data_IF_533185026095
#
_entry.id   IF_533185026095
#
_cell.length_a   1.000
_cell.length_b   1.000
_cell.length_c   1.000
_cell.angle_alpha   90.00
_cell.angle_beta   90.00
_cell.angle_gamma   90.00
#
_symmetry.space_group_name_H-M   'P 1'
#
loop_
_entity.id
_entity.type
_entity.pdbx_description
1 polymer ?
#
# COMPACT_ATOMS: atom_id res chain seq x y z
N UNK A 1 -28.12 3.71 -1.55
CA UNK A 1 -26.96 2.64 -2.33
C UNK A 1 -25.61 3.53 -1.65
N UNK A 2 -25.07 3.06 -0.36
CA UNK A 2 -24.51 4.27 0.57
C UNK A 2 -22.95 3.57 -0.36
N UNK A 3 -22.33 4.47 -1.50
CA UNK A 3 -21.22 3.85 -1.86
C UNK A 3 -19.99 4.87 -0.64
N UNK A 4 -19.32 4.18 0.32
CA UNK A 4 -18.77 4.62 1.11
C UNK A 4 -17.89 5.76 0.51
N UNK A 5 -17.03 7.03 1.34
CA UNK A 5 -16.20 7.99 0.71
C UNK A 5 -14.99 7.56 0.23
N UNK A 6 -14.45 7.57 -0.72
CA UNK A 6 -13.21 7.11 -1.24
C UNK A 6 -12.06 7.62 0.22
N UNK A 7 -11.33 6.56 0.39
CA UNK A 7 -10.23 7.26 1.41
C UNK A 7 -9.92 8.42 0.61
N UNK A 8 -9.06 9.26 1.23
CA UNK A 8 -8.16 10.62 0.79
C UNK A 8 -6.52 9.41 0.85
N UNK A 9 -6.54 9.82 -0.81
CA UNK A 9 -4.60 9.85 -0.73
C UNK A 9 -4.03 10.36 0.45
N UNK A 10 -2.78 9.88 1.31
CA UNK A 10 -1.68 10.16 2.03
C UNK A 10 -0.32 10.53 0.65
N UNK A 11 -0.25 11.74 0.70
CA UNK A 11 0.86 11.93 -0.11
C UNK A 11 1.38 13.40 -0.47
N UNK A 12 2.84 13.38 -0.66
CA UNK A 12 3.87 14.46 -0.68
C UNK A 12 4.66 14.04 -1.54
N UNK A 13 5.44 15.18 -2.25
CA UNK A 13 6.13 15.30 -2.91
C UNK A 13 7.93 14.33 -2.31
N UNK A 14 8.40 13.85 -2.53
CA UNK A 14 9.78 13.10 -2.13
C UNK A 14 9.96 12.22 -1.61
N UNK A 15 8.54 11.51 -0.82
CA UNK A 15 8.20 10.10 -0.35
C UNK A 15 9.49 9.65 -0.13
N UNK A 16 9.53 8.68 0.97
CA UNK A 16 10.75 7.56 0.68
C UNK A 16 9.90 6.66 0.72
N UNK A 17 8.55 6.67 0.74
CA UNK A 17 7.81 4.88 0.56
C UNK A 17 6.52 5.63 0.49
N UNK A 18 5.58 5.17 -0.95
CA UNK A 18 4.87 5.31 -0.86
C UNK A 18 3.61 4.00 -1.13
N UNK A 19 3.09 3.52 -0.16
CA UNK A 19 1.91 2.39 -0.34
C UNK A 19 1.33 2.45 -1.20
N UNK A 20 0.90 1.23 -1.78
CA UNK A 20 -0.16 1.30 -2.12
C UNK A 20 -1.00 -0.31 -2.30
N UNK A 21 -2.03 -0.15 -1.79
CA UNK A 21 -3.17 -1.05 -1.55
C UNK A 21 -4.09 -1.25 -2.76
N UNK A 22 -4.52 -2.62 -2.41
CA UNK A 22 -5.66 -2.58 -3.66
C UNK A 22 -7.05 -1.64 -3.61
N UNK A 23 -7.90 -1.34 -2.31
CA UNK A 23 -8.49 -0.52 -2.07
C UNK A 23 -8.80 -0.36 -0.70
N UNK A 24 -9.71 0.47 -0.15
CA UNK A 24 -10.07 0.30 1.06
C UNK A 24 -10.82 -0.56 1.69
N UNK A 25 -10.61 -1.39 2.97
CA UNK A 25 -11.28 -2.32 3.66
C UNK A 25 -12.81 -1.40 4.33
N UNK A 26 -13.84 -2.08 4.43
CA UNK A 26 -15.13 -1.49 4.69
C UNK A 26 -15.39 -0.42 5.71
N UNK A 27 -14.10 -1.17 7.04
CA UNK A 27 -13.94 -0.48 8.05
C UNK A 27 -13.16 1.11 7.92
N UNK A 28 -12.04 1.08 7.05
CA UNK A 28 -11.18 1.68 6.68
C UNK A 28 -12.33 3.02 5.84
N UNK A 29 -12.84 2.47 4.55
CA UNK A 29 -14.39 3.66 3.82
C UNK A 29 -15.18 4.01 4.97
N UNK A 30 -15.65 3.62 5.73
CA UNK A 30 -16.50 3.94 6.97
C UNK A 30 -16.42 4.59 7.92
N UNK A 31 -14.99 5.08 7.88
CA UNK A 31 -14.39 6.22 9.13
C UNK A 31 -12.86 6.65 8.65
N UNK A 32 -12.83 6.79 7.11
CA UNK A 32 -12.02 7.76 6.47
C UNK A 32 -10.63 7.22 6.81
N UNK A 33 -9.89 5.96 7.15
CA UNK A 33 -8.94 6.02 8.01
C UNK A 33 -8.33 4.69 7.17
N UNK A 34 -6.75 4.25 6.91
CA UNK A 34 -6.01 3.84 5.86
C UNK A 34 -5.98 2.55 6.73
N UNK A 35 -6.03 1.07 6.05
CA UNK A 35 -5.67 0.32 7.14
C UNK A 35 -6.36 -0.34 8.51
N UNK A 36 -7.43 0.57 8.78
CA UNK A 36 -8.04 0.40 9.88
C UNK A 36 -9.01 -0.97 9.83
N UNK A 37 -8.86 -1.71 9.12
CA UNK A 37 -10.07 -3.20 9.40
C UNK A 37 -9.03 -3.74 10.63
N UNK A 38 -10.07 -4.66 11.10
CA UNK A 38 -10.02 -5.78 12.43
C UNK A 38 -8.82 -6.58 11.78
N UNK A 39 -7.86 -6.60 12.52
CA UNK A 39 -6.52 -7.86 12.26
C UNK A 39 -5.93 -6.98 11.26
N UNK A 40 -5.82 -5.81 10.68
CA UNK A 40 -5.27 -5.75 9.77
C UNK A 40 -3.48 -5.35 10.25
N UNK A 41 -2.76 -6.08 10.36
CA UNK A 41 -1.20 -5.62 10.86
C UNK A 41 -0.58 -4.34 10.56
N UNK A 42 -0.70 -3.67 9.44
CA UNK A 42 0.05 -2.71 8.73
C UNK A 42 0.58 -2.25 9.40
N UNK A 43 0.05 -1.18 10.56
CA UNK A 43 0.40 -0.70 11.22
C UNK A 43 1.63 -0.73 12.49
N UNK A 44 1.31 -2.45 12.94
CA UNK A 44 1.86 -2.96 13.67
C UNK A 44 2.96 -2.96 12.75
N UNK A 45 3.07 -3.41 11.48
CA UNK A 45 4.34 -3.97 10.79
C UNK A 45 5.55 -2.83 10.46
N UNK A 46 4.54 -1.46 10.56
CA UNK A 46 5.33 0.14 9.87
C UNK A 46 5.88 -0.25 11.56
N UNK A 47 5.61 -0.25 12.56
CA UNK A 47 6.03 -0.31 14.03
C UNK A 47 7.37 -0.88 14.04
N UNK A 48 7.14 -2.12 13.81
CA UNK A 48 8.01 -3.15 14.28
C UNK A 48 9.35 -3.67 13.13
N UNK A 49 8.83 -2.82 11.98
CA UNK A 49 10.24 -2.64 11.29
C UNK A 49 11.12 -1.69 10.99
N UNK A 50 10.57 -1.01 11.95
CA UNK A 50 11.35 0.72 11.70
C UNK A 50 11.08 1.54 10.93
N UNK A 51 10.14 1.43 10.26
CA UNK A 51 9.96 2.30 9.36
C UNK A 51 8.75 3.47 10.04
N UNK A 52 8.36 3.35 11.36
CA UNK A 52 8.00 4.37 12.17
C UNK A 52 8.60 4.33 13.66
N UNK A 53 8.89 4.92 14.02
CA UNK A 53 9.41 5.06 15.30
C UNK A 53 8.67 4.65 16.63
N UNK A 54 7.20 4.52 16.34
CA UNK A 54 6.26 3.92 17.20
C UNK A 54 4.73 2.87 16.36
N UNK A 55 4.13 2.72 17.18
CA UNK A 55 3.08 2.09 16.83
C UNK A 55 2.29 3.51 16.78
N UNK A 56 1.34 3.51 15.64
CA UNK A 56 0.43 4.98 14.80
C UNK A 56 -0.84 4.23 14.94
N UNK A 57 -1.96 4.97 16.01
CA UNK A 57 -3.38 4.25 14.84
C UNK A 57 -3.89 4.63 13.94
N UNK A 58 -4.87 4.17 13.38
CA UNK A 58 -5.44 4.69 11.90
C UNK A 58 -5.47 6.00 12.01
N UNK A 59 -6.47 6.14 12.89
CA UNK A 59 -6.39 8.11 12.90
C UNK A 59 -5.45 8.49 13.00
N UNK A 60 -3.84 8.38 12.93
CA UNK A 60 -3.14 9.32 12.69
C UNK A 60 -2.38 9.05 11.33
N UNK A 61 -2.98 8.65 10.97
CA UNK A 61 -2.71 8.01 9.45
C UNK A 61 -1.86 9.12 8.80
N UNK A 62 -2.32 10.26 8.42
CA UNK A 62 -1.24 11.91 8.16
C UNK A 62 0.31 11.82 9.19
N UNK A 63 0.23 11.07 10.22
CA UNK A 63 1.32 11.15 10.72
C UNK A 63 2.74 10.90 9.95
N UNK A 64 2.07 9.77 9.03
CA UNK A 64 3.33 8.73 8.10
C UNK A 64 4.00 9.78 7.23
N UNK A 65 3.51 10.95 6.69
CA UNK A 65 3.76 12.38 6.49
C UNK A 65 5.46 12.30 6.90
N UNK A 66 5.36 12.45 8.13
CA UNK A 66 6.58 13.53 9.03
C UNK A 66 7.56 12.20 8.75
N UNK A 67 7.16 10.88 8.57
CA UNK A 67 8.10 9.90 8.49
C UNK A 67 8.55 9.60 6.78
N UNK A 68 8.31 10.78 6.11
CA UNK A 68 8.60 10.34 4.25
C UNK A 68 7.78 9.29 4.43
N UNK A 69 6.80 9.05 4.39
CA UNK A 69 5.52 8.07 4.15
C UNK A 69 4.59 8.08 3.72
N UNK A 70 3.65 7.52 2.50
CA UNK A 70 2.34 7.95 2.08
C UNK A 70 1.77 6.31 2.11
N UNK A 71 0.00 6.97 1.65
CA UNK A 71 -0.81 5.43 1.15
C UNK A 71 -1.30 5.76 0.36
N UNK A 72 -1.59 4.94 -0.54
CA UNK A 72 -2.69 5.17 -1.58
C UNK A 72 -3.20 4.04 -1.94
N UNK A 73 -4.26 3.31 -2.83
CA UNK A 73 -5.06 2.10 -3.16
C UNK A 73 -4.86 2.27 -4.75
N UNK A 74 -5.29 1.23 -5.26
CA UNK A 74 -4.92 0.60 -6.99
C UNK A 74 -6.30 1.11 -7.16
N UNK A 75 -8.02 1.09 -6.60
CA UNK A 75 -8.92 1.24 -6.66
C UNK A 75 -9.80 1.87 -5.48
N UNK A 76 -10.45 3.00 -5.82
CA UNK A 76 -10.94 3.78 -4.76
C UNK A 76 -11.93 3.05 -3.82
N UNK A 77 -12.94 2.49 -4.75
CA UNK A 77 -14.43 1.66 -4.14
C UNK A 77 -13.79 1.22 -3.16
N UNK A 78 -14.26 1.38 -1.84
CA UNK A 78 -14.70 0.16 -0.43
C UNK A 78 -14.76 -0.97 -0.71
N UNK A 79 -14.77 -2.09 -0.47
CA UNK A 79 -14.95 -3.25 -0.43
C UNK A 79 -14.94 -4.00 0.63
N UNK A 80 -15.61 -5.36 1.02
CA UNK A 80 -14.87 -6.38 2.17
C UNK A 80 -13.79 -6.73 1.66
N UNK A 81 -13.41 -7.35 0.28
CA UNK A 81 -12.52 -8.03 -0.11
C UNK A 81 -11.90 -7.78 -1.42
N UNK A 82 -10.69 -7.70 -1.37
CA UNK A 82 -10.21 -7.37 -2.70
C UNK A 82 -10.23 -8.27 -3.77
N UNK A 83 -11.32 -9.29 -3.34
CA UNK A 83 -11.60 -10.42 -4.39
C UNK A 83 -13.17 -10.08 -5.09
N UNK A 84 -13.48 -9.12 -4.53
CA UNK A 84 -14.63 -8.37 -4.74
C UNK A 84 -14.08 -6.98 -5.73
N UNK A 85 -13.05 -7.13 -6.14
CA UNK A 85 -12.29 -5.99 -7.39
C UNK A 85 -12.33 -7.20 -9.19
N UNK A 86 -13.05 -6.02 -9.20
CA UNK A 86 -13.26 -6.94 -11.11
C UNK A 86 -11.45 -6.72 -11.51
N UNK A 87 -11.17 -7.13 -12.52
CA UNK A 87 -10.12 -7.35 -13.05
C UNK A 87 -9.99 -5.55 -13.94
N UNK A 88 -10.95 -5.48 -14.53
CA UNK A 88 -11.54 -3.69 -14.96
C UNK A 88 -10.90 -2.35 -14.32
N UNK A 89 -11.69 -2.65 -13.04
CA UNK A 89 -11.06 -1.97 -12.05
C UNK A 89 -9.83 -2.24 -11.78
N UNK A 90 -8.83 -3.12 -11.18
CA UNK A 90 -7.89 -3.18 -11.04
C UNK A 90 -6.73 -2.15 -12.48
N UNK A 91 -7.64 -2.47 -13.59
CA UNK A 91 -6.82 -1.94 -14.71
C UNK A 91 -7.03 -0.43 -15.19
N UNK A 92 -8.12 0.05 -14.65
CA UNK A 92 -8.31 1.54 -14.56
C UNK A 92 -7.92 2.37 -13.00
N UNK A 93 -7.31 1.63 -12.70
CA UNK A 93 -6.70 2.12 -11.25
C UNK A 93 -4.98 2.40 -11.38
N UNK A 94 -4.49 2.06 -12.96
CA UNK A 94 -2.91 2.11 -13.51
C UNK A 94 -2.87 3.42 -13.60
N UNK A 95 -4.05 4.15 -14.42
CA UNK A 95 -3.64 5.52 -15.05
C UNK A 95 -3.63 6.50 -14.00
N UNK A 96 -4.15 6.18 -12.34
CA UNK A 96 -4.02 7.13 -11.35
C UNK A 96 -3.03 7.31 -10.72
N UNK A 97 -2.76 5.93 -10.62
CA UNK A 97 -1.27 5.62 -9.63
C UNK A 97 0.15 5.85 -10.64
N UNK A 98 -0.16 6.13 -12.21
CA UNK A 98 0.93 6.58 -12.69
C UNK A 98 1.28 7.93 -12.49
N UNK A 99 -0.45 9.05 -12.52
CA UNK A 99 -0.17 9.85 -12.28
C UNK A 99 0.23 10.86 -10.98
N UNK A 100 -0.13 9.95 -10.02
CA UNK A 100 0.71 10.19 -8.79
C UNK A 100 1.85 10.01 -8.76
N UNK A 101 2.56 9.00 -8.92
CA UNK A 101 3.88 8.82 -8.64
C UNK A 101 4.72 9.75 -9.71
N UNK A 102 3.86 10.08 -10.73
CA UNK A 102 5.34 11.19 -11.55
C UNK A 102 5.06 12.79 -11.19
N UNK A 103 3.69 12.70 -10.54
CA UNK A 103 3.57 14.02 -9.47
C UNK A 103 4.78 14.12 -8.60
N UNK A 104 4.49 12.95 -7.92
CA UNK A 104 4.87 13.30 -6.26
C UNK A 104 6.22 13.22 -6.12
N UNK A 105 7.23 11.70 -6.82
CA UNK A 105 8.69 11.25 -7.23
C UNK A 105 8.56 10.87 -5.97
N UNK A 106 8.03 9.70 -5.34
CA UNK A 106 8.28 9.02 -4.46
C UNK A 106 9.62 7.95 -4.70
N UNK A 107 10.33 7.80 -4.01
CA UNK A 107 11.84 7.07 -3.91
C UNK A 107 11.23 5.73 -4.33
N UNK A 108 10.06 5.41 -3.41
CA UNK A 108 9.76 3.66 -3.14
C UNK A 108 8.25 3.53 -3.71
N UNK A 109 7.93 2.69 -4.48
CA UNK A 109 6.28 2.22 -4.31
C UNK A 109 6.03 0.86 -3.90
N UNK A 110 6.03 0.51 -2.64
CA UNK A 110 5.72 -0.37 -1.93
C UNK A 110 4.26 -1.02 -2.00
N UNK A 111 4.18 -2.12 -2.48
CA UNK A 111 3.04 -3.00 -3.06
C UNK A 111 2.70 -3.75 -2.30
N UNK A 112 1.07 -3.62 -1.69
CA UNK A 112 0.87 -4.17 -0.08
C UNK A 112 0.04 -5.52 -0.15
N UNK A 113 0.80 -6.23 -1.50
CA UNK A 113 0.48 -7.65 -1.80
C UNK A 113 0.98 -7.41 -3.44
N UNK A 114 1.01 -9.23 -3.61
CA UNK A 114 1.21 -9.17 -5.20
C UNK A 114 0.24 -8.92 -6.18
N UNK A 115 -0.73 -9.38 -5.88
CA UNK A 115 -1.44 -9.09 -7.08
C UNK A 115 -1.79 -7.61 -6.93
N UNK A 116 -1.85 -6.25 -5.97
CA UNK A 116 -1.12 -5.18 -6.22
C UNK A 116 -0.58 -4.76 -7.69
N UNK A 117 0.27 -5.43 -7.38
CA UNK A 117 1.71 -5.49 -8.29
C UNK A 117 1.39 -5.90 -9.77
N UNK A 118 1.30 -7.25 -9.68
CA UNK A 118 1.09 -7.75 -10.98
C UNK A 118 -0.25 -7.54 -12.09
N UNK A 119 -1.10 -6.57 -11.37
CA UNK A 119 -2.31 -5.92 -11.91
C UNK A 119 -1.43 -3.94 -12.50
N UNK A 120 -0.41 -3.64 -11.77
CA UNK A 120 0.43 -2.26 -12.04
C UNK A 120 0.87 -2.92 -13.32
N UNK A 121 2.04 -3.60 -13.13
CA UNK A 121 2.77 -4.05 -14.04
C UNK A 121 2.52 -5.21 -15.25
N UNK A 122 0.91 -5.65 -15.10
CA UNK A 122 0.52 -6.50 -15.93
C UNK A 122 1.40 -7.92 -16.23
N UNK A 123 1.53 -8.10 -14.78
CA UNK A 123 2.12 -9.36 -15.25
C UNK A 123 2.32 -10.54 -14.42
N UNK A 124 1.82 -11.79 -14.77
CA UNK A 124 1.34 -13.21 -14.52
C UNK A 124 2.34 -13.72 -13.05
N UNK A 125 3.28 -12.91 -12.65
CA UNK A 125 4.04 -13.52 -11.56
C UNK A 125 5.11 -12.47 -11.15
N UNK A 126 5.48 -12.58 -9.97
CA UNK A 126 6.04 -11.46 -8.95
C UNK A 126 7.04 -12.19 -7.87
N UNK A 127 8.34 -11.75 -7.85
CA UNK A 127 8.80 -12.17 -6.63
C UNK A 127 8.64 -11.46 -5.20
N UNK A 128 8.42 -11.59 -4.22
CA UNK A 128 8.19 -10.45 -2.91
C UNK A 128 9.90 -9.56 -2.96
N UNK A 129 9.47 -8.25 -2.60
CA UNK A 129 11.04 -7.34 -2.54
C UNK A 129 10.94 -6.34 -3.60
N UNK A 130 12.18 -6.27 -3.58
CA UNK A 130 12.56 -5.16 -4.90
C UNK A 130 12.60 -6.06 -6.01
N UNK A 131 11.97 -4.63 -6.84
CA UNK A 131 11.68 -5.40 -8.41
C UNK A 131 13.02 -5.20 -9.65
N UNK A 132 13.27 -6.23 -10.49
CA UNK A 132 14.75 -5.48 -10.85
C UNK A 132 14.22 -4.67 -12.17
N UNK A 133 12.94 -4.70 -12.44
CA UNK A 133 12.85 -3.89 -13.89
C UNK A 133 11.30 -2.51 -12.51
N UNK A 134 11.47 -1.27 -13.03
CA UNK A 134 10.71 -0.49 -11.83
C UNK A 134 9.58 0.09 -13.16
N UNK A 135 8.44 -0.14 -12.70
CA UNK A 135 7.11 0.79 -13.68
C UNK A 135 7.32 2.14 -13.75
N UNK A 136 8.04 2.72 -13.17
CA UNK A 136 8.36 4.04 -13.42
C UNK A 136 9.43 4.65 -13.00
N UNK A 137 10.08 5.57 -14.14
CA UNK A 137 11.31 6.20 -14.03
C UNK A 137 11.61 6.99 -12.82
N UNK A 138 13.10 6.22 -12.42
CA UNK A 138 14.18 6.47 -11.15
C UNK A 138 13.10 5.87 -9.58
N UNK A 139 11.87 5.30 -9.91
CA UNK A 139 11.31 4.89 -9.23
C UNK A 139 11.27 3.65 -8.96
N UNK A 140 11.44 2.95 -7.24
CA UNK A 140 11.74 1.68 -7.13
C UNK A 140 10.52 0.93 -6.88
N UNK A 141 10.08 -0.25 -7.56
CA UNK A 141 8.97 -1.32 -7.09
C UNK A 141 8.93 -2.16 -6.09
N UNK A 142 8.61 -2.15 -5.49
CA UNK A 142 8.64 -2.78 -4.04
C UNK A 142 7.55 -3.51 -3.67
N UNK A 143 7.25 -4.98 -3.37
CA UNK A 143 6.23 -6.03 -3.45
C UNK A 143 6.38 -7.16 -1.92
N UNK A 144 5.26 -6.25 -0.94
CA UNK A 144 5.32 -6.77 0.05
C UNK A 144 3.76 -7.50 0.31
N UNK A 145 3.97 -8.79 1.43
CA UNK A 145 2.63 -9.41 1.74
C UNK A 145 1.66 -7.81 2.23
N UNK A 146 0.20 -8.73 1.79
CA UNK A 146 -0.62 -8.20 2.49
C UNK A 146 -1.14 -7.62 3.68
N UNK A 147 -1.10 -6.49 4.41
CA UNK A 147 -1.06 -6.80 6.04
C UNK A 147 -2.86 -7.41 6.16
N UNK A 148 -3.56 -7.60 5.65
CA UNK A 148 -5.15 -7.88 5.92
C UNK A 148 -4.94 -9.23 6.65
N UNK A 149 -5.70 -8.68 7.46
CA UNK A 149 -5.72 -10.25 8.25
C UNK A 149 -6.46 -11.82 7.71
N UNK A 150 -7.02 -11.20 6.68
CA UNK A 150 -7.08 -12.42 5.40
C UNK A 150 -6.10 -13.14 4.98
N UNK A 151 -5.03 -12.51 5.17
CA UNK A 151 -4.19 -12.99 4.17
C UNK A 151 -3.34 -13.91 5.49
N UNK A 152 -3.02 -14.97 4.71
CA UNK A 152 -2.14 -16.84 5.57
C UNK A 152 -1.27 -16.30 5.36
N UNK A 153 -0.28 -15.22 4.94
CA UNK A 153 1.39 -15.34 5.58
C UNK A 153 1.79 -15.08 6.99
N UNK A 154 2.46 -15.90 7.79
CA UNK A 154 2.32 -15.64 9.30
C UNK A 154 3.46 -13.90 9.34
N UNK A 155 3.01 -13.81 10.74
CA UNK A 155 3.24 -12.57 10.57
C UNK A 155 5.41 -12.39 10.75
N UNK A 156 5.30 -13.11 11.37
CA UNK A 156 7.07 -13.02 11.03
C UNK A 156 7.49 -12.76 9.64
N UNK A 157 7.25 -13.50 8.88
CA UNK A 157 7.53 -13.45 7.59
C UNK A 157 7.11 -11.97 6.53
N UNK A 158 5.70 -11.73 6.94
CA UNK A 158 5.59 -10.19 6.31
C UNK A 158 6.71 -9.29 7.44
N UNK A 159 7.24 -9.38 8.09
CA UNK A 159 7.56 -8.85 9.34
C UNK A 159 8.83 -8.48 8.30
N UNK A 160 9.38 -9.54 7.85
CA UNK A 160 10.68 -10.08 7.02
C UNK A 160 10.92 -8.80 6.20
N UNK A 161 9.77 -9.09 5.38
CA UNK A 161 9.51 -7.87 3.80
C UNK A 161 9.79 -6.51 3.91
N UNK A 162 8.83 -6.32 5.14
CA UNK A 162 8.80 -5.01 5.87
C UNK A 162 10.06 -4.13 6.13
N UNK A 163 10.68 -5.25 6.89
CA UNK A 163 11.88 -4.82 7.72
C UNK A 163 13.06 -4.70 6.73
N UNK A 164 13.03 -5.66 5.32
CA UNK A 164 13.94 -5.59 4.07
C UNK A 164 13.62 -3.94 3.18
N UNK A 165 12.38 -3.68 3.03
CA UNK A 165 11.78 -2.10 2.61
C UNK A 165 12.43 -1.25 3.04
N UNK A 166 12.02 -1.54 5.38
CA UNK A 166 12.93 -0.10 5.82
C UNK A 166 14.34 0.10 5.73
N UNK A 167 15.27 -1.53 5.25
CA UNK A 167 16.50 -1.31 4.81
C UNK A 167 16.75 -0.54 3.54
N UNK A 168 15.85 -0.73 2.48
CA UNK A 168 16.27 -0.29 1.42
C UNK A 168 15.54 1.45 1.20
N UNK A 169 14.40 1.66 2.31
CA UNK A 169 14.12 2.94 2.31
C UNK A 169 14.75 4.27 3.40
N UNK A 170 15.88 3.54 3.97
CA UNK A 170 16.91 4.66 4.98
C UNK A 170 18.10 4.50 3.87
#
# INVERSE_FOLDING_TARGET
MGGGQPIADIVAPGLRVLFCGFNPGTRSGAIGHNYAGRGNQFWRLLADSGLTPRLLAPEEDRTMLQYGLGSTNLVGRATPSAADLSRAELRAGVGPLRALVETNRPRIVAYTGKGVYLAAAGLGQAAWGEQPVGLFDGVVDFVVPSPSGLARLPYAEKLRWFAALAGRAG
#
